data_IF_317750516636
#
_entry.id   IF_317750516636
#
_cell.length_a   1.000
_cell.length_b   1.000
_cell.length_c   1.000
_cell.angle_alpha   90.00
_cell.angle_beta   90.00
_cell.angle_gamma   90.00
#
_symmetry.space_group_name_H-M   'P 1'
#
loop_
_entity.id
_entity.type
_entity.pdbx_description
1 polymer ?
#
# COMPACT_ATOMS: atom_id res chain seq x y z
N UNK A 1 2.23 -9.05 26.38
CA UNK A 1 0.94 -9.90 26.30
C UNK A 1 0.13 -8.78 24.97
N UNK A 2 -0.27 -7.38 25.06
CA UNK A 2 -0.78 -6.65 23.86
C UNK A 2 -0.22 -6.79 22.61
N UNK A 3 1.03 -6.07 22.42
CA UNK A 3 2.05 -6.02 21.32
C UNK A 3 1.92 -7.59 20.71
N UNK A 4 2.60 -8.76 21.38
CA UNK A 4 2.81 -9.31 21.02
C UNK A 4 1.61 -10.64 20.02
N UNK A 5 0.13 -10.25 21.18
CA UNK A 5 -0.62 -11.29 20.43
C UNK A 5 -2.11 -10.31 20.43
N UNK A 6 -2.35 -9.33 21.68
CA UNK A 6 -4.12 -9.04 20.92
C UNK A 6 -3.98 -8.31 19.82
N UNK A 7 -2.95 -7.46 19.46
CA UNK A 7 -3.01 -6.72 18.57
C UNK A 7 -3.12 -7.03 17.23
N UNK A 8 -2.03 -8.34 17.05
CA UNK A 8 -1.70 -8.86 15.39
C UNK A 8 -3.22 -10.17 15.60
N UNK A 9 -3.41 -10.36 16.67
CA UNK A 9 -5.00 -11.22 16.42
C UNK A 9 -6.20 -10.41 15.91
N UNK A 10 -6.44 -8.79 16.33
CA UNK A 10 -7.54 -8.35 16.01
C UNK A 10 -7.08 -7.34 14.62
N UNK A 11 -5.39 -7.54 14.33
CA UNK A 11 -5.04 -6.53 13.27
C UNK A 11 -6.03 -7.42 12.31
N UNK A 12 -5.19 -8.99 12.29
CA UNK A 12 -6.19 -9.45 11.55
C UNK A 12 -7.71 -9.96 11.03
N UNK A 13 -8.41 -9.95 12.00
CA UNK A 13 -9.77 -10.18 12.28
C UNK A 13 -10.16 -9.12 11.87
N UNK A 14 -9.88 -7.71 12.36
CA UNK A 14 -10.65 -6.38 11.44
C UNK A 14 -10.24 -6.31 10.34
N UNK A 15 -8.73 -6.90 9.74
CA UNK A 15 -8.51 -6.82 8.16
C UNK A 15 -9.37 -7.93 7.60
N UNK A 16 -9.29 -8.80 8.14
CA UNK A 16 -10.64 -10.14 7.26
C UNK A 16 -11.77 -9.63 6.94
N UNK A 17 -12.36 -9.10 8.06
CA UNK A 17 -13.67 -8.64 7.91
C UNK A 17 -13.76 -7.13 7.04
N UNK A 18 -12.82 -6.41 6.99
CA UNK A 18 -12.96 -5.23 6.48
C UNK A 18 -12.41 -5.78 4.60
N UNK A 19 -11.73 -7.00 4.17
CA UNK A 19 -11.64 -7.28 2.85
C UNK A 19 -12.74 -8.22 2.71
N UNK A 20 -13.33 -8.38 3.51
CA UNK A 20 -14.50 -9.43 3.13
C UNK A 20 -15.95 -8.32 2.55
N UNK A 21 -15.96 -7.29 3.47
CA UNK A 21 -16.74 -5.93 3.41
C UNK A 21 -16.25 -5.33 1.96
N UNK A 22 -15.20 -4.79 1.91
CA UNK A 22 -15.37 -4.51 0.69
C UNK A 22 -14.68 -5.20 -0.54
N UNK A 23 -14.92 -6.44 -0.24
CA UNK A 23 -14.31 -6.96 -1.76
C UNK A 23 -15.48 -6.89 -2.68
N UNK A 24 -16.76 -6.34 -3.16
CA UNK A 24 -17.71 -5.82 -3.74
C UNK A 24 -16.91 -4.70 -4.63
N UNK A 25 -16.32 -3.63 -4.14
CA UNK A 25 -15.51 -2.44 -4.20
C UNK A 25 -14.24 -2.46 -4.77
N UNK A 26 -13.51 -3.54 -3.84
CA UNK A 26 -11.99 -4.10 -4.83
C UNK A 26 -12.79 -4.58 -6.31
N UNK A 27 -14.00 -5.60 -6.65
CA UNK A 27 -13.85 -5.89 -7.92
C UNK A 27 -14.20 -4.88 -8.77
N UNK A 28 -15.13 -4.11 -8.48
CA UNK A 28 -15.84 -2.88 -9.40
C UNK A 28 -14.22 -1.64 -9.78
N UNK A 29 -13.41 -1.06 -8.45
CA UNK A 29 -12.21 -0.87 -8.78
C UNK A 29 -11.58 -1.32 -9.79
N UNK A 30 -10.93 -2.96 -9.54
CA UNK A 30 -10.08 -3.96 -10.53
C UNK A 30 -10.92 -3.27 -11.64
N UNK A 31 -11.99 -3.73 -11.80
CA UNK A 31 -12.60 -3.67 -13.33
C UNK A 31 -12.65 -2.25 -14.23
N UNK A 32 -12.98 -1.07 -13.49
CA UNK A 32 -12.75 0.18 -13.70
C UNK A 32 -11.32 0.74 -14.06
N UNK A 33 -9.92 0.20 -13.62
CA UNK A 33 -8.77 0.21 -13.93
C UNK A 33 -8.59 -0.83 -14.99
N UNK A 34 -9.12 -1.66 -14.81
CA UNK A 34 -8.48 -3.08 -15.94
C UNK A 34 -8.68 -2.51 -17.25
N UNK A 35 -10.65 -2.19 -17.58
CA UNK A 35 -11.02 -1.56 -18.72
C UNK A 35 -10.74 -0.31 -19.16
N UNK A 36 -10.10 0.56 -18.18
CA UNK A 36 -9.47 2.05 -18.41
C UNK A 36 -8.13 1.52 -19.52
N UNK A 37 -7.48 2.14 -18.28
CA UNK A 37 -6.17 2.45 -19.43
C UNK A 37 -4.84 1.59 -18.63
N UNK A 38 -4.87 1.06 -17.33
CA UNK A 38 -4.45 0.47 -16.56
C UNK A 38 -4.63 -1.33 -16.70
N UNK A 39 -3.92 -1.70 -17.63
CA UNK A 39 -3.47 -3.16 -17.60
C UNK A 39 -3.66 -4.10 -16.57
N UNK A 40 -2.72 -3.53 -15.32
CA UNK A 40 -2.13 -4.48 -14.10
C UNK A 40 -2.48 -3.74 -12.91
N UNK A 41 -3.90 -3.58 -12.58
CA UNK A 41 -4.81 -3.01 -11.34
C UNK A 41 -3.91 -2.91 -9.92
N UNK A 42 -2.96 -3.45 -9.68
CA UNK A 42 -2.36 -3.88 -8.61
C UNK A 42 -0.80 -3.28 -8.95
N UNK A 43 -0.28 -2.45 -7.72
CA UNK A 43 1.28 -1.66 -8.07
C UNK A 43 1.65 -2.57 -7.09
N UNK A 44 2.82 -2.67 -6.81
CA UNK A 44 3.98 -3.89 -5.80
C UNK A 44 4.92 -2.62 -5.23
N UNK A 45 4.95 -2.35 -4.15
CA UNK A 45 5.95 -1.21 -3.87
C UNK A 45 7.24 -1.62 -2.79
N UNK A 46 8.25 -1.74 -2.71
CA UNK A 46 9.21 -2.27 -1.36
C UNK A 46 9.11 -0.69 -0.63
N UNK A 47 9.15 -1.54 0.61
CA UNK A 47 9.05 -1.04 1.97
C UNK A 47 9.64 -1.18 3.19
N UNK A 48 10.10 -0.43 3.84
CA UNK A 48 11.34 -1.40 5.14
C UNK A 48 9.80 -1.41 6.26
N UNK A 49 9.46 -2.90 6.86
CA UNK A 49 8.73 -3.30 7.80
C UNK A 49 9.47 -3.41 9.17
N UNK A 50 8.57 -4.26 9.82
CA UNK A 50 9.41 -4.41 11.10
C UNK A 50 10.92 -5.01 10.88
N UNK A 51 11.94 -4.55 11.99
CA UNK A 51 13.31 -4.98 11.79
C UNK A 51 13.84 -4.43 10.18
N UNK A 52 13.61 -3.48 9.72
CA UNK A 52 13.87 -2.87 8.46
C UNK A 52 13.67 -4.52 7.43
N UNK A 53 13.38 -5.08 7.70
CA UNK A 53 12.77 -5.96 6.59
C UNK A 53 11.92 -5.69 5.86
N UNK A 54 12.44 -5.51 4.43
CA UNK A 54 11.68 -5.47 3.25
C UNK A 54 10.62 -6.00 2.56
N UNK A 55 9.23 -5.49 2.70
CA UNK A 55 8.07 -6.46 2.14
C UNK A 55 7.62 -5.64 0.87
N UNK A 56 6.50 -6.18 0.00
CA UNK A 56 6.23 -5.36 -0.80
C UNK A 56 4.56 -4.69 -0.55
N UNK A 57 4.09 -3.79 -0.40
CA UNK A 57 2.99 -3.02 -0.09
C UNK A 57 2.39 -3.06 -1.59
N UNK A 58 0.80 -3.31 -1.25
CA UNK A 58 -0.21 -3.66 -2.70
C UNK A 58 -0.94 -2.29 -2.65
N UNK A 59 -1.18 -1.80 -3.68
CA UNK A 59 -2.15 -0.87 -4.22
C UNK A 59 -2.78 -0.59 -5.15
N UNK A 60 -3.64 0.16 -5.13
CA UNK A 60 -4.33 0.14 -6.78
C UNK A 60 -3.60 1.02 -7.47
N UNK A 61 -3.15 0.58 -8.92
CA UNK A 61 -2.43 1.81 -9.62
C UNK A 61 -2.97 2.60 -10.36
N UNK A 62 -2.72 3.25 -9.74
CA UNK A 62 -3.62 5.27 -10.62
C UNK A 62 -2.91 5.80 -11.60
N UNK A 63 -1.72 5.21 -12.14
CA UNK A 63 -1.17 5.87 -12.94
C UNK A 63 -0.80 4.83 -14.04
N UNK A 64 -0.85 5.00 -15.51
CA UNK A 64 -0.61 4.64 -16.93
C UNK A 64 1.27 4.43 -16.85
N UNK A 65 1.48 2.92 -17.76
CA UNK A 65 2.70 3.24 -17.97
C UNK A 65 3.00 3.41 -19.36
N UNK A 66 2.43 4.63 -19.76
CA UNK A 66 2.70 4.93 -21.44
C UNK A 66 4.17 5.88 -20.55
N UNK A 67 5.17 5.75 -22.04
CA UNK A 67 6.21 6.41 -22.36
C UNK A 67 6.64 7.02 -23.72
N UNK A 68 7.33 7.75 -24.02
CA UNK A 68 7.57 8.97 -24.94
C UNK A 68 8.28 7.66 -25.86
N UNK A 69 8.82 8.20 -27.07
CA UNK A 69 9.57 7.99 -28.24
C UNK A 69 11.01 7.36 -27.86
N UNK A 70 11.28 7.29 -26.70
CA UNK A 70 13.03 7.26 -26.44
C UNK A 70 12.47 5.95 -25.30
N UNK A 71 11.37 5.41 -24.76
CA UNK A 71 10.92 4.51 -24.15
C UNK A 71 11.06 4.84 -22.59
N UNK A 72 11.13 6.61 -22.36
CA UNK A 72 11.05 6.69 -20.89
C UNK A 72 9.59 7.36 -20.28
N UNK A 73 9.40 6.86 -19.19
CA UNK A 73 8.10 7.21 -18.56
C UNK A 73 7.23 8.85 -18.72
N UNK A 74 6.23 8.68 -19.31
CA UNK A 74 5.94 9.83 -19.13
C UNK A 74 5.71 10.87 -18.09
N UNK A 75 5.55 12.28 -17.71
CA UNK A 75 5.37 12.99 -16.59
C UNK A 75 3.88 12.60 -15.86
N UNK A 76 4.10 12.35 -14.63
CA UNK A 76 3.00 11.81 -13.91
C UNK A 76 1.94 12.55 -14.46
N UNK A 77 1.83 13.97 -14.51
CA UNK A 77 0.19 14.78 -14.92
C UNK A 77 0.18 14.33 -16.17
N UNK A 78 0.72 13.37 -16.86
CA UNK A 78 0.25 13.16 -18.49
C UNK A 78 -0.15 11.70 -18.18
N UNK A 79 0.69 11.09 -16.98
CA UNK A 79 0.08 9.03 -16.76
C UNK A 79 -1.04 9.19 -15.52
N UNK A 80 -1.28 10.30 -14.85
CA UNK A 80 -2.54 10.31 -14.21
C UNK A 80 -3.52 9.89 -14.53
N UNK A 81 -5.01 9.08 -14.67
CA UNK A 81 -6.44 8.88 -14.91
C UNK A 81 -7.09 8.80 -14.13
N UNK A 82 -7.89 10.01 -14.50
CA UNK A 82 -8.85 10.64 -13.95
C UNK A 82 -10.01 9.43 -12.28
N UNK A 83 -9.83 8.15 -13.11
CA UNK A 83 -10.15 7.13 -11.70
C UNK A 83 -9.17 7.03 -10.83
N UNK A 84 -7.91 6.48 -11.23
CA UNK A 84 -6.83 6.88 -10.80
C UNK A 84 -6.74 8.09 -9.47
N UNK A 85 -6.82 9.52 -10.01
CA UNK A 85 -7.06 10.74 -9.37
C UNK A 85 -8.15 10.45 -8.43
N UNK A 86 -9.51 10.22 -8.36
CA UNK A 86 -10.22 9.86 -7.93
C UNK A 86 -9.76 8.86 -6.47
N UNK A 87 -9.36 7.33 -6.91
CA UNK A 87 -8.82 7.02 -5.77
C UNK A 87 -7.78 6.61 -4.79
N UNK A 88 -6.46 8.03 -5.23
CA UNK A 88 -5.99 8.59 -4.17
C UNK A 88 -6.51 9.91 -3.74
N UNK A 89 -7.93 10.60 -4.01
CA UNK A 89 -8.32 11.34 -3.04
C UNK A 89 -8.83 10.99 -2.09
N UNK A 90 -9.34 9.76 -2.21
CA UNK A 90 -10.43 9.14 -1.59
C UNK A 90 -9.70 8.16 -0.84
N UNK A 91 -8.39 7.68 -0.82
CA UNK A 91 -7.38 6.98 -0.84
C UNK A 91 -7.85 5.38 -0.87
N UNK A 92 -8.52 5.43 -1.53
CA UNK A 92 -9.31 3.71 -2.24
C UNK A 92 -8.31 3.17 -2.57
N UNK A 93 -7.21 4.23 -2.88
CA UNK A 93 -5.93 3.04 -3.81
C UNK A 93 -5.47 1.97 -2.88
N UNK A 94 -5.42 2.79 -1.81
CA UNK A 94 -4.65 2.40 -0.12
C UNK A 94 -5.31 0.89 -0.15
N UNK A 95 -6.27 0.71 0.02
CA UNK A 95 -7.18 -0.59 0.90
C UNK A 95 -6.32 -1.83 0.48
N UNK A 96 -5.94 -2.06 -0.77
CA UNK A 96 -5.59 -3.36 -0.99
C UNK A 96 -4.26 -3.52 -0.12
N UNK A 97 -3.50 -2.62 0.88
CA UNK A 97 -3.00 -3.24 1.86
C UNK A 97 -3.43 -3.87 2.99
N UNK A 98 -4.55 -4.09 3.13
CA UNK A 98 -5.38 -4.69 3.95
C UNK A 98 -4.94 -6.18 4.02
N UNK A 99 -4.13 -6.52 2.83
CA UNK A 99 -3.67 -8.37 2.68
C UNK A 99 -2.07 -7.93 2.73
N UNK A 100 -1.77 -7.00 3.55
CA UNK A 100 -0.63 -7.14 3.73
C UNK A 100 -0.68 -7.19 5.08
N UNK A 101 -1.90 -6.86 5.96
CA UNK A 101 -1.88 -6.70 7.43
C UNK A 101 -2.36 -8.17 7.57
N UNK A 102 -3.34 -8.93 6.59
CA UNK A 102 -3.65 -10.35 6.94
C UNK A 102 -2.28 -10.92 6.63
N UNK A 103 -1.41 -10.96 5.80
CA UNK A 103 -0.04 -11.63 5.57
C UNK A 103 0.97 -11.33 6.95
N UNK A 104 0.71 -10.19 7.50
CA UNK A 104 1.25 -10.35 9.05
C UNK A 104 2.88 -9.10 8.72
N UNK A 105 2.87 -8.74 7.24
CA UNK A 105 3.71 -7.55 7.17
C UNK A 105 3.72 -6.15 7.56
N UNK A 106 2.03 -5.95 7.52
CA UNK A 106 1.67 -4.43 7.96
C UNK A 106 0.65 -4.71 9.32
N UNK A 107 0.03 -3.84 10.25
CA UNK A 107 -0.58 -3.40 11.05
C UNK A 107 -1.74 -2.78 10.65
N UNK A 108 -2.79 -2.36 11.34
CA UNK A 108 -3.57 -1.60 10.82
C UNK A 108 -3.66 -0.09 11.43
N UNK A 109 -2.75 -0.17 12.92
CA UNK A 109 -2.53 1.04 13.20
C UNK A 109 -0.58 0.99 13.57
N UNK A 110 -0.07 1.63 13.31
CA UNK A 110 1.62 1.85 12.93
C UNK A 110 1.81 3.39 12.33
N UNK A 111 3.28 2.90 12.56
CA UNK A 111 4.18 4.29 11.34
C UNK A 111 4.08 4.04 10.34
N UNK A 112 3.66 5.19 9.42
CA UNK A 112 3.82 5.11 7.71
C UNK A 112 5.19 4.68 7.37
N UNK A 113 4.74 3.43 6.55
CA UNK A 113 6.24 2.73 6.22
C UNK A 113 6.39 4.11 4.75
N UNK A 114 8.02 3.95 4.45
CA UNK A 114 8.44 5.44 4.23
C UNK A 114 9.29 4.44 2.81
N UNK A 115 9.76 5.20 1.97
CA UNK A 115 10.62 4.37 0.87
C UNK A 115 11.89 3.89 1.78
N UNK A 116 12.19 2.56 0.55
CA UNK A 116 13.67 2.31 1.43
C UNK A 116 14.79 3.24 1.45
N UNK A 117 14.81 4.09 -0.13
CA UNK A 117 15.86 5.05 -0.10
C UNK A 117 16.10 5.76 1.25
N UNK A 118 15.21 5.88 1.90
CA UNK A 118 15.44 6.83 3.57
C UNK A 118 16.04 6.24 4.78
N UNK A 119 15.99 4.44 4.45
CA UNK A 119 16.81 3.84 5.32
C UNK A 119 18.29 4.25 5.95
N UNK A 120 19.07 4.77 4.49
CA UNK A 120 20.16 5.37 5.24
C UNK A 120 20.61 6.72 5.86
N UNK A 121 19.59 7.22 6.01
CA UNK A 121 19.76 8.76 6.09
C UNK A 121 18.47 8.73 7.83
N UNK A 122 18.27 7.68 7.98
CA UNK A 122 17.92 7.48 10.00
C UNK A 122 18.92 7.79 11.00
N UNK A 123 18.79 8.31 12.06
CA UNK A 123 19.31 8.52 13.47
C UNK A 123 18.90 7.40 13.49
N UNK A 124 19.53 6.47 14.59
CA UNK A 124 19.57 5.59 15.41
C UNK A 124 17.67 6.04 16.24
N UNK A 125 17.57 6.90 16.86
CA UNK A 125 16.18 6.93 17.54
C UNK A 125 15.07 7.22 16.44
N UNK A 126 15.35 7.59 15.47
CA UNK A 126 14.20 7.46 14.35
C UNK A 126 14.20 6.12 13.78
N UNK A 127 15.36 5.05 13.91
CA UNK A 127 15.41 3.54 13.26
C UNK A 127 14.23 2.89 14.45
N UNK A 128 14.24 3.34 15.95
CA UNK A 128 13.35 3.08 16.73
C UNK A 128 11.81 2.53 16.04
N UNK A 129 11.53 3.24 14.88
CA UNK A 129 10.09 3.24 14.20
C UNK A 129 9.41 1.87 13.46
N UNK A 130 11.04 1.35 12.94
CA UNK A 130 11.11 -0.08 12.58
C UNK A 130 10.68 -1.37 13.65
N UNK A 131 11.12 -0.77 14.75
CA UNK A 131 10.65 -2.03 16.22
C UNK A 131 9.74 -2.70 15.95
N UNK A 132 8.92 -1.81 15.27
CA UNK A 132 6.61 -2.51 15.52
C UNK A 132 6.83 -2.50 14.33
N UNK A 133 5.34 -3.52 13.60
CA UNK A 133 5.01 -3.31 12.17
C UNK A 133 4.32 -2.07 11.58
N UNK A 134 4.68 -1.94 10.54
CA UNK A 134 3.96 -0.26 9.75
C UNK A 134 2.34 -0.44 9.77
N UNK A 135 2.20 0.59 10.28
CA UNK A 135 0.84 1.04 9.87
C UNK A 135 -0.08 1.12 8.61
N UNK A 136 -1.31 1.15 8.32
CA UNK A 136 -2.21 1.48 7.43
C UNK A 136 -2.16 2.93 7.50
N UNK A 137 -2.81 3.45 8.96
CA UNK A 137 -2.35 4.30 9.91
C UNK A 137 -2.14 4.29 10.91
N UNK A 138 -1.37 5.63 11.32
CA UNK A 138 -1.00 5.54 12.76
C UNK A 138 -1.03 7.21 13.29
#
# INVERSE_FOLDING_TARGET
MYISFIKPVSDFLISLLAVLIFLPIFIVIYLLLRFGSIRQPFFYQPRPGKGEHIFNIVKFKTMTDETDDKGELLPDDKRLTRIGSILRKTSLDEIPQLLNVLKGDMSLVGPRPLRVRYLPFYTEREKLRHSIRPGVTG
#
